data_IF_127432038985
#
_entry.id   IF_127432038985
#
_cell.length_a   1.000
_cell.length_b   1.000
_cell.length_c   1.000
_cell.angle_alpha   90.00
_cell.angle_beta   90.00
_cell.angle_gamma   90.00
#
_symmetry.space_group_name_H-M   'P 1'
#
loop_
_entity.id
_entity.type
_entity.pdbx_description
1 polymer ?
#
# COMPACT_ATOMS: atom_id res chain seq x y z
N UNK A 1 -20.19 7.55 -10.74
CA UNK A 1 -18.92 6.64 -11.00
C UNK A 1 -17.61 7.23 -10.57
N UNK A 2 -16.86 6.26 -9.16
CA UNK A 2 -15.96 7.03 -8.54
C UNK A 2 -14.81 7.53 -8.72
N UNK A 3 -14.22 6.29 -10.28
CA UNK A 3 -12.88 5.94 -11.13
C UNK A 3 -13.26 7.31 -11.78
N UNK A 4 -14.29 7.27 -12.29
CA UNK A 4 -14.23 8.51 -13.68
C UNK A 4 -13.58 9.88 -12.84
N UNK A 5 -14.13 10.15 -11.93
CA UNK A 5 -13.63 11.29 -10.86
C UNK A 5 -12.43 11.32 -10.25
N UNK A 6 -12.05 10.25 -9.94
CA UNK A 6 -10.81 10.10 -9.64
C UNK A 6 -9.78 10.45 -10.86
N UNK A 7 -10.24 10.27 -11.82
CA UNK A 7 -9.52 10.35 -13.15
C UNK A 7 -9.31 11.78 -13.50
N UNK A 8 -10.79 12.48 -13.23
CA UNK A 8 -10.63 13.43 -13.51
C UNK A 8 -9.40 14.44 -13.04
N UNK A 9 -9.75 14.38 -11.25
CA UNK A 9 -8.68 14.87 -10.78
C UNK A 9 -7.04 15.04 -11.08
N UNK A 10 -7.14 13.73 -11.29
CA UNK A 10 -5.40 13.27 -11.71
C UNK A 10 -4.89 14.28 -12.64
N UNK A 11 -6.01 14.32 -13.86
CA UNK A 11 -6.04 15.24 -14.96
C UNK A 11 -5.70 16.47 -14.86
N UNK A 12 -6.42 16.93 -13.63
CA UNK A 12 -6.48 18.54 -12.98
C UNK A 12 -5.24 18.60 -12.44
N UNK A 13 -4.37 17.97 -11.66
CA UNK A 13 -3.31 17.62 -10.97
C UNK A 13 -3.29 17.75 -9.63
N UNK A 14 -4.80 17.24 -9.52
CA UNK A 14 -5.00 17.69 -7.55
C UNK A 14 -4.18 16.50 -6.59
N UNK A 15 -3.15 17.96 -6.25
CA UNK A 15 -2.42 16.59 -5.26
C UNK A 15 -3.10 16.34 -3.99
N UNK A 16 -3.30 14.93 -3.60
CA UNK A 16 -3.46 15.23 -2.14
C UNK A 16 -2.29 14.29 -1.76
N UNK A 17 -2.01 14.60 -0.42
CA UNK A 17 -1.08 14.38 0.51
C UNK A 17 -1.03 12.61 0.45
N UNK A 18 -0.03 12.07 1.03
CA UNK A 18 0.25 10.59 0.80
C UNK A 18 -0.68 10.57 2.23
N UNK A 19 -1.35 8.73 2.35
CA UNK A 19 -1.41 8.38 3.47
C UNK A 19 -0.07 8.08 4.30
N UNK A 20 -0.27 8.13 5.70
CA UNK A 20 0.94 7.48 6.58
C UNK A 20 0.38 6.88 7.90
N UNK A 21 1.23 6.10 7.93
CA UNK A 21 0.94 5.41 9.35
C UNK A 21 1.66 5.01 10.15
N UNK A 22 1.86 4.74 11.49
CA UNK A 22 3.15 4.34 12.17
C UNK A 22 2.58 2.84 13.30
N UNK A 23 4.04 2.61 13.91
CA UNK A 23 3.64 1.56 14.88
C UNK A 23 4.58 2.41 15.88
N UNK A 24 4.35 1.76 16.83
CA UNK A 24 5.32 2.00 18.11
C UNK A 24 6.10 0.32 18.39
N UNK A 25 7.30 0.15 18.83
CA UNK A 25 7.61 -0.73 19.84
C UNK A 25 9.28 -0.62 20.65
N UNK A 26 8.42 -0.66 21.45
CA UNK A 26 9.70 -0.54 22.58
C UNK A 26 9.54 0.99 22.88
N UNK A 27 8.91 1.75 22.65
CA UNK A 27 8.91 3.30 22.81
C UNK A 27 9.30 3.65 21.46
N UNK A 28 9.82 3.43 20.49
CA UNK A 28 10.56 3.83 19.32
C UNK A 28 9.28 3.63 18.40
N UNK A 29 8.63 5.07 17.69
CA UNK A 29 7.89 5.58 16.74
C UNK A 29 8.52 5.07 15.64
N UNK A 30 7.84 4.35 14.74
CA UNK A 30 8.40 3.93 13.46
C UNK A 30 6.85 4.81 12.12
N UNK A 31 7.49 5.33 11.37
CA UNK A 31 6.43 6.29 10.44
C UNK A 31 6.43 5.59 9.24
N UNK A 32 5.18 5.39 8.50
CA UNK A 32 5.44 4.48 7.17
C UNK A 32 5.09 5.77 6.29
N UNK A 33 5.45 6.12 5.05
CA UNK A 33 4.55 6.79 4.17
C UNK A 33 3.51 5.79 3.07
N UNK A 34 2.76 6.03 2.57
CA UNK A 34 2.45 5.29 1.37
C UNK A 34 2.77 5.71 0.48
N UNK A 35 3.30 4.19 -0.16
CA UNK A 35 3.86 4.20 -1.80
C UNK A 35 5.26 4.74 -1.44
N UNK A 36 5.85 4.76 -0.30
CA UNK A 36 7.41 4.82 -0.07
C UNK A 36 8.19 3.78 0.28
N UNK A 37 9.39 3.66 -0.57
CA UNK A 37 10.13 2.50 -0.85
C UNK A 37 11.45 3.03 0.04
N UNK A 38 11.59 4.25 -0.02
CA UNK A 38 13.35 4.96 0.59
C UNK A 38 13.95 4.31 1.75
N UNK A 39 13.26 3.72 2.65
CA UNK A 39 12.96 2.96 4.15
C UNK A 39 14.30 1.99 3.80
N UNK A 40 15.53 2.01 5.01
CA UNK A 40 16.89 1.34 4.57
C UNK A 40 16.17 0.06 4.66
N UNK A 41 15.07 -0.62 5.16
CA UNK A 41 14.93 -2.05 5.67
C UNK A 41 13.78 -2.12 4.34
N UNK A 42 12.72 -1.40 3.79
CA UNK A 42 11.75 -1.91 2.82
C UNK A 42 11.94 -2.99 2.18
N UNK A 43 13.17 -3.65 1.34
CA UNK A 43 13.25 -5.03 0.96
C UNK A 43 13.09 -6.10 2.07
N UNK A 44 13.25 -6.09 3.64
CA UNK A 44 12.74 -6.48 4.79
C UNK A 44 11.54 -7.04 5.11
N UNK A 45 10.69 -5.26 5.00
CA UNK A 45 9.55 -5.49 5.42
C UNK A 45 8.77 -5.94 4.26
N UNK A 46 8.69 -5.56 2.83
CA UNK A 46 8.09 -6.60 1.78
C UNK A 46 8.22 -8.15 1.76
N UNK A 47 9.64 -8.22 2.22
CA UNK A 47 9.81 -10.00 2.56
C UNK A 47 8.84 -10.36 3.28
N UNK A 48 8.73 -9.73 4.84
CA UNK A 48 7.87 -10.78 5.49
C UNK A 48 6.31 -10.29 5.04
N UNK A 49 5.98 -9.15 4.06
CA UNK A 49 4.46 -9.32 3.99
C UNK A 49 4.57 -10.06 3.50
N UNK A 50 5.16 -10.48 2.33
CA UNK A 50 5.08 -11.35 0.91
C UNK A 50 4.92 -12.79 2.24
N UNK A 51 5.57 -12.97 3.41
CA UNK A 51 5.44 -14.42 4.24
C UNK A 51 4.11 -14.55 5.03
N UNK A 52 3.70 -13.46 5.58
CA UNK A 52 2.27 -13.16 6.10
C UNK A 52 1.35 -13.57 5.22
N UNK A 53 1.74 -12.76 3.75
CA UNK A 53 0.50 -13.18 3.06
C UNK A 53 -0.20 -14.54 2.68
N UNK A 54 1.36 -15.52 2.05
CA UNK A 54 1.43 -16.38 1.58
C UNK A 54 0.95 -17.78 3.04
N UNK A 55 1.07 -17.04 4.04
CA UNK A 55 0.65 -18.16 4.93
C UNK A 55 -1.12 -17.94 5.06
N UNK A 56 -1.65 -16.55 5.34
CA UNK A 56 -3.00 -15.95 5.49
C UNK A 56 -3.57 -16.52 4.36
N UNK A 57 -3.11 -16.76 2.90
CA UNK A 57 -3.46 -18.22 1.86
C UNK A 57 -3.61 -19.12 2.08
N UNK A 58 -2.93 -19.94 2.81
CA UNK A 58 -2.98 -21.19 3.32
C UNK A 58 -4.42 -21.50 4.63
N UNK A 59 -4.26 -20.55 5.26
CA UNK A 59 -5.08 -20.53 6.31
C UNK A 59 -6.60 -20.18 5.39
N UNK A 60 -7.29 -19.67 4.25
CA UNK A 60 -7.94 -20.12 3.25
C UNK A 60 -8.66 -18.36 3.23
N UNK A 61 -7.35 -17.64 3.69
CA UNK A 61 -7.75 -15.93 2.65
C UNK A 61 -7.60 -16.12 1.31
N UNK A 62 -8.67 -15.26 0.99
CA UNK A 62 -8.64 -15.41 -0.87
C UNK A 62 -8.83 -14.07 -1.12
N UNK A 63 -7.21 -12.99 -1.17
CA UNK A 63 -7.81 -11.53 -1.67
C UNK A 63 -8.36 -11.36 -3.15
N UNK A 64 -9.15 -10.41 -2.70
CA UNK A 64 -9.89 -9.57 -4.12
C UNK A 64 -8.47 -8.87 -4.50
N UNK A 65 -7.65 -9.16 -6.07
CA UNK A 65 -7.02 -8.71 -6.52
C UNK A 65 -7.52 -7.65 -7.70
N UNK A 66 -9.03 -7.58 -7.51
CA UNK A 66 -9.40 -7.01 -8.92
C UNK A 66 -9.21 -5.59 -8.76
N UNK A 67 -9.00 -4.72 -7.86
CA UNK A 67 -8.82 -3.38 -7.41
C UNK A 67 -7.09 -3.27 -7.93
N UNK A 68 -6.47 -4.37 -7.67
CA UNK A 68 -4.70 -4.04 -7.62
C UNK A 68 -4.52 -3.90 -9.51
N UNK A 69 -5.39 -4.51 -10.33
CA UNK A 69 -4.82 -3.98 -11.86
C UNK A 69 -5.71 -2.56 -12.27
N UNK A 70 -6.63 -2.29 -11.34
CA UNK A 70 -7.09 -0.86 -11.46
C UNK A 70 -6.31 0.30 -11.81
N UNK A 71 -4.87 0.04 -11.18
CA UNK A 71 -3.88 0.96 -10.95
C UNK A 71 -2.91 1.06 -11.76
N UNK A 72 -2.74 -0.68 -12.64
CA UNK A 72 -1.75 -0.43 -13.40
C UNK A 72 -2.27 -0.41 -14.85
N UNK A 73 -3.00 1.36 -15.32
CA UNK A 73 -2.74 1.66 -16.38
C UNK A 73 -1.80 2.56 -16.66
N UNK A 74 -1.12 2.52 -17.53
CA UNK A 74 0.02 3.46 -18.19
C UNK A 74 -0.90 4.72 -17.96
#
# INVERSE_FOLDING_TARGET
DVAAVRQKMIKLGVRKPPGRSWVQINGVLLDYVGGDSAHKHASLIYKMLGEITMQAMREGYNPDLSELFLGIKE
#
